data_IF_234544445074
#
_entry.id   IF_234544445074
#
_cell.length_a   1.000
_cell.length_b   1.000
_cell.length_c   1.000
_cell.angle_alpha   90.00
_cell.angle_beta   90.00
_cell.angle_gamma   90.00
#
_symmetry.space_group_name_H-M   'P 1'
#
loop_
_entity.id
_entity.type
_entity.pdbx_description
1 polymer ?
#
# COMPACT_ATOMS: atom_id res chain seq x y z
N UNK A 1 6.90 16.46 4.73
CA UNK A 1 5.96 17.73 3.68
C UNK A 1 5.35 18.38 4.08
N UNK A 2 4.17 17.85 5.22
CA UNK A 2 3.31 18.98 5.84
C UNK A 2 4.01 19.75 7.41
N UNK A 3 5.14 18.70 7.66
CA UNK A 3 6.07 18.77 9.41
C UNK A 3 7.19 19.39 9.05
N UNK A 4 7.24 20.29 7.78
CA UNK A 4 8.78 21.16 7.29
C UNK A 4 9.80 20.30 7.74
N UNK A 5 9.90 19.12 7.78
CA UNK A 5 11.02 17.94 8.12
C UNK A 5 11.68 17.43 6.96
N UNK A 6 12.72 17.41 6.81
CA UNK A 6 14.15 17.13 5.82
C UNK A 6 13.30 15.86 5.30
N UNK A 7 13.32 15.84 3.88
CA UNK A 7 13.09 14.66 3.56
C UNK A 7 13.93 14.35 2.23
N UNK A 8 14.47 13.20 1.49
CA UNK A 8 14.77 13.20 0.38
C UNK A 8 14.41 11.72 -0.31
N UNK A 9 14.63 10.36 0.23
CA UNK A 9 13.53 8.88 -0.94
C UNK A 9 12.38 9.27 -0.32
N UNK A 10 11.56 9.80 0.64
CA UNK A 10 10.66 9.55 1.03
C UNK A 10 9.37 10.04 0.03
N UNK A 11 9.72 11.21 -0.63
CA UNK A 11 9.00 11.97 -1.96
C UNK A 11 8.45 10.74 -2.63
N UNK A 12 9.23 9.94 -3.08
CA UNK A 12 8.31 8.78 -3.80
C UNK A 12 8.44 8.04 -2.93
N UNK A 13 7.97 7.31 -2.37
CA UNK A 13 7.50 6.48 -1.60
C UNK A 13 6.15 6.75 -1.20
N UNK A 14 6.55 8.34 -0.78
CA UNK A 14 4.65 8.95 -0.76
C UNK A 14 4.06 8.84 -2.54
N UNK A 15 4.41 9.69 -3.31
CA UNK A 15 4.22 9.32 -4.72
C UNK A 15 3.35 7.87 -5.22
N UNK A 16 4.38 6.68 -4.72
CA UNK A 16 4.10 5.54 -4.99
C UNK A 16 2.73 5.15 -4.11
N UNK A 17 2.82 4.98 -2.49
CA UNK A 17 1.31 4.89 -1.89
C UNK A 17 0.15 5.97 -2.77
N UNK A 18 0.60 7.24 -2.94
CA UNK A 18 -0.46 7.50 -3.77
C UNK A 18 -1.20 7.04 -5.39
N UNK A 19 -0.03 6.21 -6.39
CA UNK A 19 -0.44 5.22 -7.41
C UNK A 19 -1.05 4.50 -6.84
N UNK A 20 -1.07 3.80 -5.34
CA UNK A 20 -1.40 2.35 -4.99
C UNK A 20 -2.75 2.70 -4.25
N UNK A 21 -3.00 3.80 -3.70
CA UNK A 21 -4.47 4.00 -3.47
C UNK A 21 -5.24 4.44 -4.25
N UNK A 22 -4.90 5.30 -5.32
CA UNK A 22 -5.14 5.06 -6.51
C UNK A 22 -6.58 3.95 -7.21
N UNK A 23 -5.56 2.74 -7.41
CA UNK A 23 -5.74 1.98 -7.85
C UNK A 23 -6.33 0.45 -7.09
N UNK A 24 -6.21 0.85 -5.25
CA UNK A 24 -7.05 0.43 -4.73
C UNK A 24 -8.19 0.71 -4.20
N UNK A 25 -8.46 2.54 -4.08
CA UNK A 25 -9.92 2.51 -3.45
C UNK A 25 -10.53 4.07 -5.06
N UNK A 26 -9.74 3.79 -6.30
CA UNK A 26 -9.97 4.70 -7.15
C UNK A 26 -10.31 5.95 -7.30
N UNK A 27 -10.17 7.13 -5.85
CA UNK A 27 -10.18 7.99 -5.36
C UNK A 27 -8.37 8.70 -5.14
N UNK A 28 -8.10 9.56 -5.02
CA UNK A 28 -6.86 10.51 -4.52
C UNK A 28 -6.36 10.05 -3.11
N UNK A 29 -5.24 9.82 -2.51
CA UNK A 29 -4.87 9.55 -1.58
C UNK A 29 -5.10 10.41 -0.43
N UNK A 30 -5.90 10.67 0.66
CA UNK A 30 -5.45 11.71 2.00
C UNK A 30 -5.42 10.83 2.91
N UNK A 31 -4.21 12.00 3.84
CA UNK A 31 -3.58 11.46 5.18
C UNK A 31 -4.24 12.60 5.97
N UNK A 32 -4.57 11.81 7.31
CA UNK A 32 -4.50 12.62 8.57
C UNK A 32 -3.40 11.84 9.34
N UNK A 33 -3.86 12.50 10.43
CA UNK A 33 -2.69 12.06 11.97
C UNK A 33 -3.30 11.71 12.70
N UNK A 34 -3.33 10.57 13.68
CA UNK A 34 -4.29 10.01 14.77
C UNK A 34 -3.67 10.39 15.99
N UNK A 35 -4.77 10.22 16.80
CA UNK A 35 -4.17 10.53 18.66
C UNK A 35 -2.93 10.54 18.68
N UNK A 36 -2.38 9.52 18.47
CA UNK A 36 -1.12 8.95 18.82
C UNK A 36 0.05 9.77 17.87
N UNK A 37 -0.38 10.55 16.89
CA UNK A 37 0.70 11.37 15.99
C UNK A 37 1.04 10.59 14.99
N UNK A 38 0.43 9.56 14.65
CA UNK A 38 1.04 8.78 13.49
C UNK A 38 0.19 9.11 12.08
N UNK A 39 0.71 8.91 11.03
CA UNK A 39 0.08 9.29 9.61
C UNK A 39 -0.47 8.21 9.48
N UNK A 40 -2.23 8.35 8.59
CA UNK A 40 -3.18 7.13 8.36
C UNK A 40 -3.37 7.76 7.03
N UNK A 41 -3.81 6.71 5.79
CA UNK A 41 -4.62 6.99 5.37
C UNK A 41 -6.32 7.19 5.89
N UNK A 42 -7.19 7.85 5.32
CA UNK A 42 -8.71 8.55 5.81
C UNK A 42 -9.67 7.07 5.02
N UNK A 43 -9.07 6.71 3.66
CA UNK A 43 -9.99 5.56 3.94
C UNK A 43 -9.36 4.43 4.61
N UNK A 44 -10.48 3.07 4.86
CA UNK A 44 -10.06 1.90 5.64
C UNK A 44 -10.20 0.80 4.63
N UNK A 45 -8.96 -0.02 4.80
CA UNK A 45 -8.99 -1.15 3.81
C UNK A 45 -9.77 -1.95 4.22
N UNK A 46 -10.44 -2.99 3.19
CA UNK A 46 -11.36 -3.84 3.40
C UNK A 46 -10.71 -5.03 4.34
N UNK A 47 -11.95 -5.41 5.11
CA UNK A 47 -11.47 -6.73 6.10
C UNK A 47 -11.02 -8.39 5.28
N UNK A 48 -11.32 -8.43 4.03
CA UNK A 48 -11.24 -9.25 3.19
C UNK A 48 -9.69 -9.40 2.79
N UNK A 49 -8.80 -8.07 2.72
CA UNK A 49 -7.64 -8.03 1.88
C UNK A 49 -6.44 -8.50 2.66
N UNK A 50 -5.43 -8.44 2.30
CA UNK A 50 -4.25 -9.43 3.22
C UNK A 50 -3.58 -7.89 4.48
N UNK A 51 -3.23 -8.20 5.13
CA UNK A 51 -2.87 -7.20 6.11
C UNK A 51 -1.32 -6.20 5.58
N UNK A 52 -0.81 -7.17 4.75
CA UNK A 52 0.25 -6.35 4.36
C UNK A 52 -0.28 -5.01 3.38
N UNK A 53 -1.14 -4.37 2.98
CA UNK A 53 -1.35 -3.23 2.69
C UNK A 53 -1.49 -2.38 3.89
N UNK A 54 -2.09 -2.35 5.14
CA UNK A 54 -2.44 -2.13 6.28
C UNK A 54 -0.76 -1.60 6.54
N UNK A 55 0.63 -2.20 6.53
CA UNK A 55 1.74 -2.68 7.08
C UNK A 55 2.96 -2.06 6.11
N UNK A 56 2.16 -1.69 4.75
CA UNK A 56 3.14 -0.86 3.54
C UNK A 56 2.54 0.46 3.70
N UNK A 57 1.50 0.94 4.29
CA UNK A 57 1.37 2.36 4.16
C UNK A 57 1.47 3.12 5.12
N UNK A 58 1.31 2.01 6.63
CA UNK A 58 1.77 2.69 7.97
C UNK A 58 3.47 2.64 7.75
N UNK A 59 4.24 1.74 7.34
CA UNK A 59 5.85 1.73 7.47
C UNK A 59 6.11 2.92 6.61
N UNK A 60 5.76 2.90 5.22
CA UNK A 60 6.07 4.39 4.35
C UNK A 60 5.43 5.58 4.50
N UNK A 61 4.49 5.53 5.21
CA UNK A 61 4.03 6.68 5.69
C UNK A 61 4.60 7.42 6.86
N UNK A 62 5.09 6.45 8.30
CA UNK A 62 5.83 6.91 9.27
C UNK A 62 7.38 6.19 9.60
N UNK A 63 8.27 6.54 8.13
CA UNK A 63 8.97 6.52 8.50
C UNK A 63 9.77 7.18 9.14
N UNK A 64 11.09 7.01 10.16
CA UNK A 64 11.43 7.69 11.52
C UNK A 64 12.15 8.32 10.85
N UNK A 65 13.64 8.69 9.81
CA UNK A 65 14.81 9.38 9.24
C UNK A 65 14.46 9.15 7.63
N UNK A 66 15.61 9.55 7.48
CA UNK A 66 16.37 9.84 5.78
C UNK A 66 17.20 8.86 5.68
N UNK A 67 17.56 8.33 6.91
CA UNK A 67 18.72 6.73 7.11
C UNK A 67 18.01 5.22 7.22
N UNK A 68 16.79 5.47 8.03
CA UNK A 68 16.15 3.98 8.30
C UNK A 68 14.86 4.12 7.20
N UNK A 69 14.89 3.82 5.88
CA UNK A 69 14.14 3.73 5.52
C UNK A 69 13.14 2.16 5.46
N UNK A 70 12.30 1.93 5.58
CA UNK A 70 11.85 0.39 5.00
C UNK A 70 12.29 0.26 3.60
N UNK A 71 12.89 -1.34 3.48
CA UNK A 71 13.10 -2.00 2.58
C UNK A 71 11.80 -2.42 1.73
N UNK A 72 11.70 -1.69 0.62
CA UNK A 72 10.95 -1.75 -0.27
C UNK A 72 10.78 -3.45 -1.63
N UNK A 73 12.10 -3.95 -1.15
CA UNK A 73 12.66 -5.58 -1.85
C UNK A 73 11.97 -6.60 -0.67
N UNK A 74 11.51 -6.10 0.78
CA UNK A 74 11.23 -6.73 1.62
C UNK A 74 9.59 -7.39 1.42
N UNK A 75 8.71 -5.77 1.06
CA UNK A 75 7.27 -5.72 0.81
C UNK A 75 7.63 -6.39 -0.61
N UNK A 76 7.79 -6.32 -1.80
CA UNK A 76 7.97 -7.00 -2.81
C UNK A 76 8.21 -8.61 -2.49
N UNK A 77 9.28 -8.76 -2.50
CA UNK A 77 8.99 -10.47 -1.92
C UNK A 77 7.73 -10.87 -1.61
N UNK A 78 7.13 -10.58 -0.42
CA UNK A 78 5.96 -10.70 0.20
C UNK A 78 4.68 -10.76 -0.63
N UNK A 79 4.57 -9.52 -1.70
CA UNK A 79 3.62 -9.21 -2.56
C UNK A 79 3.61 -10.49 -3.30
N UNK A 80 4.93 -10.92 -4.19
CA UNK A 80 5.26 -12.02 -5.09
C UNK A 80 5.01 -13.25 -4.41
N UNK A 81 4.95 -13.58 -3.05
CA UNK A 81 4.67 -14.40 -2.47
C UNK A 81 3.14 -14.89 -2.02
N UNK A 82 2.63 -13.63 -1.75
CA UNK A 82 1.37 -13.86 -1.91
C UNK A 82 0.28 -13.94 -3.08
N UNK A 83 0.41 -13.30 -4.55
CA UNK A 83 0.67 -13.97 -5.61
C UNK A 83 0.64 -15.00 -5.90
N UNK A 84 1.88 -15.77 -6.09
CA UNK A 84 2.30 -17.15 -6.42
C UNK A 84 1.05 -18.00 -5.55
N UNK A 85 1.40 -18.10 -4.19
CA UNK A 85 0.07 -18.73 -3.44
C UNK A 85 -1.39 -18.72 -3.46
N UNK A 86 -1.74 -17.31 -4.62
CA UNK A 86 -2.78 -17.18 -5.37
C UNK A 86 -2.90 -17.63 -6.68
N UNK A 87 -1.81 -18.18 -7.34
CA UNK A 87 -2.00 -18.70 -8.84
C UNK A 87 -3.25 -20.13 -9.01
N UNK A 88 -3.48 -20.59 -8.23
CA UNK A 88 -4.23 -21.92 -8.38
C UNK A 88 -5.60 -20.93 -8.20
N UNK A 89 -6.05 -20.20 -7.82
CA UNK A 89 -7.33 -19.47 -7.51
C UNK A 89 -7.48 -18.60 -8.61
N UNK A 90 -6.40 -17.73 -9.17
CA UNK A 90 -6.18 -17.04 -10.03
C UNK A 90 -6.48 -16.51 -11.40
N UNK A 91 -6.31 -18.54 -12.05
CA UNK A 91 -6.28 -18.85 -12.67
C UNK A 91 -8.13 -19.54 -12.99
N UNK A 92 -8.92 -19.63 -11.84
CA UNK A 92 -10.10 -20.18 -11.65
C UNK A 92 -10.61 -18.72 -11.61
N UNK A 93 -10.20 -17.50 -10.76
CA UNK A 93 -10.68 -16.39 -11.17
C UNK A 93 -11.20 -15.31 -12.72
N UNK A 94 -9.65 -15.46 -13.06
CA UNK A 94 -9.54 -15.13 -14.39
C UNK A 94 -10.75 -15.65 -15.71
N UNK A 95 -10.85 -17.25 -15.66
CA UNK A 95 -11.80 -17.78 -16.05
C UNK A 95 -13.23 -17.76 -15.91
N UNK A 96 -13.81 -17.18 -14.66
CA UNK A 96 -15.04 -16.49 -14.32
C UNK A 96 -15.23 -15.27 -14.56
N UNK A 97 -14.18 -14.60 -14.76
CA UNK A 97 -14.29 -13.00 -15.21
C UNK A 97 -14.34 -13.19 -16.47
N UNK A 98 -13.92 -13.81 -17.28
CA UNK A 98 -13.68 -13.40 -18.97
C UNK A 98 -15.63 -14.41 -18.88
N UNK A 99 -15.84 -15.76 -18.45
CA UNK A 99 -17.09 -15.97 -18.98
C UNK A 99 -18.12 -14.49 -18.16
N UNK A 100 -18.14 -13.77 -17.51
CA UNK A 100 -19.01 -12.64 -17.19
C UNK A 100 -18.92 -11.65 -17.93
N UNK A 101 -18.19 -11.32 -18.70
CA UNK A 101 -17.87 -10.28 -19.60
C UNK A 101 -18.51 -10.43 -21.04
N UNK A 102 -19.05 -11.50 -21.30
CA UNK A 102 -20.09 -11.70 -22.46
C UNK A 102 -21.61 -12.41 -22.31
#
# INVERSE_FOLDING_TARGET
>A
MKERKPWTTQIDTYGLLGTIHCLLFLDYMKVYKDERGRWKITKSFRRHWDHIWERLFDSLLNTPSCTEQPSLGNFRVEFESLYLADEEQYSIQRQRHEVLMF
#
